data_IF_335709253690
#
_entry.id   IF_335709253690
#
_cell.length_a   1.000
_cell.length_b   1.000
_cell.length_c   1.000
_cell.angle_alpha   90.00
_cell.angle_beta   90.00
_cell.angle_gamma   90.00
#
_symmetry.space_group_name_H-M   'P 1'
#
loop_
_entity.id
_entity.type
_entity.pdbx_description
1 polymer ?
#
# COMPACT_ATOMS: atom_id res chain seq x y z
N UNK A 1 17.32 0.12 13.54
CA UNK A 1 15.93 -0.26 13.15
C UNK A 1 16.11 -1.75 13.86
N UNK A 2 15.59 -2.13 14.40
CA UNK A 2 15.28 -3.61 15.09
C UNK A 2 13.91 -3.83 15.74
N UNK A 3 13.89 -5.11 16.36
CA UNK A 3 12.96 -6.17 16.76
C UNK A 3 11.20 -5.42 17.13
N UNK A 4 11.79 -4.27 17.65
CA UNK A 4 10.59 -3.11 18.06
C UNK A 4 9.81 -2.73 16.51
N UNK A 5 10.17 -2.61 15.56
CA UNK A 5 10.01 -1.89 14.35
C UNK A 5 9.17 -2.94 13.50
N UNK A 6 9.24 -3.92 13.53
CA UNK A 6 8.42 -5.07 13.04
C UNK A 6 6.92 -4.69 12.81
N UNK A 7 6.31 -4.43 13.76
CA UNK A 7 5.03 -3.75 13.38
C UNK A 7 3.89 -2.22 13.88
N UNK A 8 5.00 -1.85 13.34
CA UNK A 8 4.90 0.00 13.16
C UNK A 8 3.88 0.08 11.79
N UNK A 9 2.70 0.22 11.95
CA UNK A 9 1.87 1.05 10.66
C UNK A 9 1.96 2.44 10.80
N UNK A 10 2.29 2.78 9.10
CA UNK A 10 3.00 3.90 9.11
C UNK A 10 2.24 4.29 7.82
N UNK A 11 1.28 5.50 7.77
CA UNK A 11 0.99 6.20 6.43
C UNK A 11 1.24 7.52 6.17
N UNK A 12 1.40 7.68 5.16
CA UNK A 12 1.44 9.10 4.55
C UNK A 12 0.67 10.12 4.20
N UNK A 13 0.67 11.15 4.25
CA UNK A 13 -0.08 12.49 4.07
C UNK A 13 0.26 13.41 3.65
N UNK A 14 0.47 13.65 2.64
CA UNK A 14 0.85 15.42 2.05
C UNK A 14 -0.28 16.36 1.83
N UNK A 15 -0.66 17.35 1.98
CA UNK A 15 -1.78 18.38 2.11
C UNK A 15 -0.25 19.76 1.55
N UNK A 16 -1.38 20.21 0.82
CA UNK A 16 -1.12 21.15 -0.04
C UNK A 16 -2.15 22.40 0.48
N UNK A 17 -1.79 23.85 0.87
CA UNK A 17 -2.40 25.08 1.70
C UNK A 17 -2.31 25.76 0.71
N UNK A 18 -3.61 26.30 0.14
CA UNK A 18 -3.46 27.50 -0.64
C UNK A 18 -4.57 28.52 -0.61
N UNK A 19 -4.47 29.97 -1.24
CA UNK A 19 -5.83 30.73 -1.16
C UNK A 19 -7.28 30.05 -1.74
N UNK A 20 -7.40 29.10 -2.63
CA UNK A 20 -8.46 28.51 -2.96
C UNK A 20 -8.41 27.03 -2.07
N UNK A 21 -8.09 26.75 -0.85
CA UNK A 21 -8.49 25.78 -0.16
C UNK A 21 -7.57 24.64 -0.21
N UNK A 22 -7.72 23.67 0.87
CA UNK A 22 -6.75 22.90 0.99
C UNK A 22 -6.54 21.31 -0.08
N UNK A 23 -5.90 20.39 -0.26
CA UNK A 23 -5.99 19.55 -1.08
C UNK A 23 -4.97 18.06 -0.22
N UNK A 24 -5.48 17.22 0.25
CA UNK A 24 -5.05 16.17 1.05
C UNK A 24 -4.64 15.00 -0.01
N UNK A 25 -3.34 14.36 -0.04
CA UNK A 25 -3.06 13.17 -0.18
C UNK A 25 -2.93 12.02 1.13
N UNK A 26 -3.29 10.78 0.47
CA UNK A 26 -3.26 9.61 1.32
C UNK A 26 -2.49 8.61 1.10
N UNK A 27 -1.28 8.02 1.53
CA UNK A 27 -1.16 6.43 0.79
C UNK A 27 -2.54 5.56 1.48
N UNK A 28 -3.24 5.52 3.05
CA UNK A 28 -3.94 5.08 3.33
C UNK A 28 -3.66 3.48 3.32
N UNK A 29 -2.12 3.33 4.11
CA UNK A 29 -1.52 1.56 4.13
C UNK A 29 -0.68 1.86 5.16
N UNK A 30 -0.19 0.46 5.84
CA UNK A 30 0.91 0.13 6.62
C UNK A 30 2.35 0.53 6.08
N UNK A 31 2.46 0.51 4.67
CA UNK A 31 3.72 0.67 3.86
C UNK A 31 3.39 1.57 2.77
N UNK A 32 4.02 2.85 3.14
CA UNK A 32 3.88 4.11 2.50
C UNK A 32 4.61 3.75 1.05
N UNK A 33 5.67 3.26 1.50
CA UNK A 33 6.89 3.05 -0.09
C UNK A 33 6.34 1.61 -0.61
N UNK A 34 4.84 1.23 -0.70
CA UNK A 34 4.76 0.41 -1.78
C UNK A 34 3.50 0.51 -2.24
N UNK A 35 2.65 1.88 -1.91
CA UNK A 35 1.81 2.69 -2.09
C UNK A 35 1.87 3.51 -3.15
N UNK A 36 0.95 4.13 -3.71
CA UNK A 36 0.90 5.80 -4.41
C UNK A 36 0.13 6.57 -3.33
N UNK A 37 0.25 8.05 -3.30
CA UNK A 37 -0.42 9.07 -2.71
C UNK A 37 -1.86 8.83 -3.08
N UNK A 38 -3.05 8.81 -2.34
CA UNK A 38 -4.14 8.85 -3.30
C UNK A 38 -4.91 10.34 -2.84
N UNK A 39 -6.09 11.46 -3.69
CA UNK A 39 -6.43 12.07 -3.01
C UNK A 39 -7.31 11.66 -2.25
N UNK A 40 -7.64 12.56 -1.31
CA UNK A 40 -9.11 12.73 -0.42
C UNK A 40 -9.30 13.67 0.43
N UNK A 41 -10.31 14.08 1.14
CA UNK A 41 -11.03 14.93 1.32
C UNK A 41 -11.75 15.08 3.31
N UNK A 42 -11.54 16.15 3.70
CA UNK A 42 -11.56 16.21 5.27
C UNK A 42 -12.98 15.84 5.09
N UNK A 43 -14.36 15.42 5.80
CA UNK A 43 -15.21 15.42 5.68
C UNK A 43 -16.23 14.59 4.71
N UNK A 44 -15.30 14.22 4.01
CA UNK A 44 -15.85 13.00 2.67
C UNK A 44 -15.37 11.75 2.80
N UNK A 45 -15.76 10.73 3.68
CA UNK A 45 -14.99 9.41 3.26
C UNK A 45 -15.07 8.57 2.82
N UNK A 46 -13.89 7.57 2.35
CA UNK A 46 -14.18 6.84 0.98
C UNK A 46 -14.83 5.65 1.47
N UNK A 47 -15.28 5.49 1.23
CA UNK A 47 -16.28 4.11 1.65
C UNK A 47 -15.54 2.74 1.37
N UNK A 48 -16.42 1.62 1.58
CA UNK A 48 -15.66 0.10 1.82
C UNK A 48 -14.41 -0.05 0.70
N UNK A 49 -14.38 0.53 -0.33
CA UNK A 49 -13.53 -0.05 -1.70
C UNK A 49 -11.99 0.56 -0.62
N UNK A 50 -11.83 1.67 0.27
CA UNK A 50 -10.79 1.58 0.94
C UNK A 50 -10.24 0.94 1.96
N UNK A 51 -11.05 -0.27 2.25
CA UNK A 51 -10.85 -1.07 3.18
C UNK A 51 -10.65 -2.65 2.32
N UNK A 52 -11.23 -2.75 1.46
CA UNK A 52 -10.43 -4.07 0.60
C UNK A 52 -9.10 -3.57 -0.77
N UNK A 53 -9.02 -2.18 -0.40
CA UNK A 53 -7.53 -1.93 -1.16
C UNK A 53 -6.53 -1.45 0.28
N UNK A 54 -6.61 -1.45 1.39
CA UNK A 54 -6.26 -1.37 2.49
C UNK A 54 -5.30 -2.91 2.68
N UNK A 55 -6.45 -3.86 2.77
CA UNK A 55 -5.88 -5.20 2.73
C UNK A 55 -4.70 -6.06 1.29
N UNK A 56 -5.10 -5.36 0.09
CA UNK A 56 -4.58 -5.96 -1.29
C UNK A 56 -3.25 -5.19 -0.58
N UNK A 57 -2.92 -3.97 -0.35
CA UNK A 57 -1.46 -3.76 -0.20
C UNK A 57 -0.91 -4.22 1.03
N UNK A 58 -1.75 -4.48 2.04
CA UNK A 58 -0.85 -5.31 3.21
C UNK A 58 -0.73 -6.69 2.80
N UNK A 59 -1.19 -7.19 2.19
CA UNK A 59 -1.16 -8.46 1.40
C UNK A 59 0.48 -8.62 0.83
N UNK A 60 0.79 -7.22 -0.71
CA UNK A 60 1.86 -7.03 -0.54
C UNK A 60 2.95 -6.37 -0.05
N UNK A 61 2.79 -6.15 1.41
CA UNK A 61 3.75 -5.58 2.45
C UNK A 61 4.33 -6.80 3.05
N UNK A 62 3.07 -7.95 3.82
CA UNK A 62 3.88 -9.28 3.96
C UNK A 62 4.71 -9.93 2.73
N UNK A 63 4.21 -10.20 1.58
CA UNK A 63 5.47 -10.89 1.15
C UNK A 63 7.00 -10.12 0.75
N UNK A 64 6.65 -9.07 0.92
CA UNK A 64 7.82 -7.87 0.90
C UNK A 64 8.55 -8.71 2.02
N UNK A 65 8.15 -8.45 3.46
CA UNK A 65 8.87 -8.54 4.63
C UNK A 65 9.40 -10.38 4.49
N UNK A 66 8.70 -11.35 3.57
CA UNK A 66 9.08 -12.76 3.85
C UNK A 66 10.74 -12.50 2.62
N UNK A 67 10.47 -11.61 1.75
CA UNK A 67 11.88 -11.03 0.84
C UNK A 67 11.60 -10.34 0.29
N UNK A 68 12.59 -9.08 0.95
CA UNK A 68 12.56 -7.67 0.61
C UNK A 68 13.23 -7.22 -0.62
N UNK A 69 14.04 -8.29 -1.62
CA UNK A 69 14.64 -8.06 -2.65
C UNK A 69 13.96 -8.77 -3.30
N UNK A 70 12.21 -9.34 -3.31
CA UNK A 70 12.15 -10.21 -4.26
C UNK A 70 11.12 -8.85 -4.59
N UNK A 71 10.82 -7.89 -4.90
CA UNK A 71 9.86 -6.90 -5.29
C UNK A 71 10.95 -6.60 -6.55
N UNK A 72 10.16 -6.45 -8.15
CA UNK A 72 10.69 -6.21 -9.26
C UNK A 72 10.66 -4.57 -9.17
N UNK A 73 11.60 -3.70 -9.35
CA UNK A 73 12.36 -2.28 -9.30
C UNK A 73 10.72 -1.90 -10.13
N UNK A 74 10.62 -2.23 -11.26
CA UNK A 74 9.38 -2.15 -12.35
C UNK A 74 8.18 -1.39 -11.24
N UNK A 75 8.36 -2.39 -10.46
CA UNK A 75 6.72 -1.87 -9.82
C UNK A 75 6.47 -0.46 -9.08
N UNK A 76 7.74 -0.02 -8.51
CA UNK A 76 8.45 0.88 -8.02
C UNK A 76 7.99 2.30 -9.20
N UNK A 77 8.44 2.05 -10.16
CA UNK A 77 8.21 3.05 -11.28
C UNK A 77 6.74 2.93 -11.93
N UNK A 78 6.19 1.89 -12.19
CA UNK A 78 4.58 2.25 -11.68
C UNK A 78 3.90 2.66 -11.11
N UNK A 79 4.07 2.84 -9.48
CA UNK A 79 3.75 3.50 -8.63
C UNK A 79 3.68 5.00 -8.63
N UNK A 80 5.29 5.13 -9.16
CA UNK A 80 5.84 6.49 -9.28
C UNK A 80 5.13 7.30 -10.37
N UNK A 81 5.07 6.23 -11.76
CA UNK A 81 4.55 7.42 -12.63
C UNK A 81 2.98 7.42 -11.96
N UNK A 82 2.34 6.33 -11.38
CA UNK A 82 0.96 7.01 -11.12
C UNK A 82 0.84 7.87 -10.43
N UNK A 83 1.38 8.29 -9.07
CA UNK A 83 1.68 9.23 -8.28
C UNK A 83 1.84 10.47 -8.65
N UNK A 84 2.98 10.59 -9.46
CA UNK A 84 3.50 11.45 -10.17
C UNK A 84 2.21 12.62 -11.02
N UNK A 85 1.33 11.12 -11.57
CA UNK A 85 0.46 11.48 -12.65
C UNK A 85 -1.05 12.51 -11.97
N UNK A 86 -1.01 12.16 -10.59
CA UNK A 86 -1.97 12.28 -9.72
C UNK A 86 -1.71 13.83 -8.67
N UNK A 87 -0.41 14.38 -8.78
CA UNK A 87 0.81 15.40 -7.96
C UNK A 87 0.03 16.07 -9.00
N UNK A 88 0.41 15.64 -10.35
CA UNK A 88 0.92 16.93 -11.16
C UNK A 88 -0.53 17.50 -11.70
N UNK A 89 -1.81 16.90 -11.57
CA UNK A 89 -2.89 17.51 -12.30
C UNK A 89 -4.29 16.72 -11.24
N UNK A 90 -4.47 17.53 -10.25
CA UNK A 90 -5.28 16.59 -8.90
C UNK A 90 -6.60 16.89 -9.64
N UNK A 91 -7.53 15.80 -9.68
CA UNK A 91 -8.70 15.47 -10.00
C UNK A 91 -9.20 15.83 -9.33
N UNK A 92 -11.23 16.77 -9.66
CA UNK A 92 -12.15 16.87 -8.54
C UNK A 92 -12.60 15.58 -8.17
N UNK A 93 -12.70 14.26 -9.13
CA UNK A 93 -13.05 13.13 -8.90
C UNK A 93 -11.52 12.19 -8.61
N UNK A 94 -11.70 11.31 -7.07
CA UNK A 94 -10.31 10.79 -6.86
C UNK A 94 -11.08 9.55 -7.47
N UNK A 95 -12.17 9.08 -7.74
CA UNK A 95 -12.87 7.58 -7.78
C UNK A 95 -11.33 6.67 -8.82
N UNK A 96 -11.39 7.98 -9.90
CA UNK A 96 -10.41 7.18 -11.08
C UNK A 96 -8.91 6.50 -10.78
N UNK A 97 -8.72 7.18 -10.18
CA UNK A 97 -6.93 7.47 -9.51
C UNK A 97 -7.56 5.94 -8.27
N UNK A 98 -8.58 6.14 -7.85
CA UNK A 98 -8.18 4.98 -6.70
C UNK A 98 -8.38 3.70 -7.14
N UNK A 99 -9.50 3.68 -8.45
CA UNK A 99 -9.34 2.54 -9.25
C UNK A 99 -7.91 2.25 -10.12
N UNK A 100 -7.55 3.02 -10.20
CA UNK A 100 -6.33 2.78 -11.15
C UNK A 100 -5.17 2.24 -10.10
N UNK A 101 -5.40 2.60 -8.48
CA UNK A 101 -3.74 2.26 -7.63
C UNK A 101 -4.41 0.92 -7.33
N UNK A 102 -5.84 0.31 -7.20
CA UNK A 102 -6.70 -0.75 -7.04
C UNK A 102 -6.42 -1.92 -8.18
N UNK A 103 -6.29 -1.11 -9.38
CA UNK A 103 -5.54 -2.38 -10.72
C UNK A 103 -4.15 -2.64 -10.68
N UNK A 104 -3.58 -1.81 -10.51
CA UNK A 104 -2.14 -2.04 -9.92
C UNK A 104 -2.10 -2.95 -9.06
N UNK A 105 -2.38 -2.44 -7.71
CA UNK A 105 -2.11 -3.60 -6.73
C UNK A 105 -3.08 -5.11 -6.85
N UNK A 106 -3.86 -5.43 -7.56
CA UNK A 106 -4.59 -6.18 -8.13
C UNK A 106 -3.44 -7.25 -9.10
N UNK A 107 -2.90 -6.20 -9.58
CA UNK A 107 -1.88 -7.09 -10.68
C UNK A 107 -0.82 -7.38 -10.18
N UNK A 108 -0.12 -6.72 -8.94
CA UNK A 108 0.98 -7.31 -8.37
C UNK A 108 0.59 -8.34 -7.34
N UNK A 109 -0.54 -8.34 -6.90
CA UNK A 109 -1.00 -9.72 -5.98
C UNK A 109 -1.24 -10.96 -6.65
N UNK A 110 -1.91 -10.90 -7.75
CA UNK A 110 -1.70 -11.73 -8.68
C UNK A 110 -0.79 -12.41 -9.80
N UNK A 111 0.36 -11.52 -9.59
CA UNK A 111 1.80 -12.18 -9.78
C UNK A 111 2.30 -12.40 -8.48
N UNK A 112 2.51 -12.06 -7.51
CA UNK A 112 2.48 -12.62 -6.04
C UNK A 112 1.92 -13.89 -5.56
N UNK A 113 0.77 -13.99 -6.07
CA UNK A 113 0.22 -15.62 -5.92
C UNK A 113 0.65 -17.22 -6.98
N UNK A 114 1.15 -16.58 -8.19
CA UNK A 114 1.30 -17.22 -9.48
C UNK A 114 2.76 -17.38 -8.79
N UNK A 115 3.77 -16.55 -8.49
CA UNK A 115 5.30 -16.73 -8.20
C UNK A 115 5.31 -16.18 -6.76
N UNK A 116 4.94 -16.83 -6.25
CA UNK A 116 5.22 -16.60 -4.33
C UNK A 116 6.90 -16.53 -3.92
N UNK A 117 7.22 -15.33 -3.41
CA UNK A 117 8.94 -15.60 -3.20
C UNK A 117 9.16 -16.42 -1.76
N UNK A 118 10.64 -17.02 -1.84
CA UNK A 118 10.60 -17.73 -0.83
C UNK A 118 11.23 -16.96 0.37
N UNK A 119 10.47 -17.33 1.31
CA UNK A 119 10.63 -16.71 2.75
C UNK A 119 12.23 -16.64 3.17
N UNK A 120 12.88 -15.81 3.16
CA UNK A 120 14.38 -15.19 3.68
C UNK A 120 14.39 -14.90 5.36
N UNK A 121 12.90 -15.42 5.57
CA UNK A 121 13.52 -14.46 7.36
C UNK A 121 14.24 -15.83 7.62
N UNK A 122 14.54 -15.33 8.63
CA UNK A 122 15.23 -16.40 10.13
C UNK A 122 14.36 -17.43 10.46
N UNK A 123 14.61 -18.28 10.98
CA UNK A 123 13.64 -19.30 11.40
C UNK A 123 12.28 -19.02 12.75
N UNK A 124 13.60 -18.13 13.65
CA UNK A 124 12.85 -17.82 14.85
C UNK A 124 11.50 -16.53 14.29
N UNK A 125 12.11 -15.18 12.75
CA UNK A 125 11.32 -14.62 12.82
C UNK A 125 9.73 -14.80 12.10
N UNK A 126 10.05 -16.03 11.25
CA UNK A 126 9.31 -16.90 10.65
C UNK A 126 8.38 -17.47 12.05
N UNK A 127 8.61 -17.83 13.24
CA UNK A 127 7.59 -18.13 13.86
C UNK A 127 7.00 -17.34 14.65
N UNK A 128 7.75 -16.08 14.93
CA UNK A 128 6.79 -14.92 15.77
C UNK A 128 5.86 -15.05 14.43
N UNK A 129 6.13 -14.42 13.19
CA UNK A 129 5.27 -13.87 12.15
C UNK A 129 4.02 -15.04 12.40
N UNK A 130 4.31 -16.07 12.21
CA UNK A 130 3.16 -17.53 12.25
C UNK A 130 1.72 -16.92 12.54
N UNK A 131 1.59 -16.97 13.54
CA UNK A 131 -0.22 -16.65 14.04
C UNK A 131 -0.32 -14.95 13.85
N UNK A 132 0.13 -14.11 13.32
CA UNK A 132 -0.31 -13.07 12.50
C UNK A 132 -0.72 -13.27 10.86
N UNK A 133 0.13 -13.85 10.68
CA UNK A 133 -0.12 -14.31 9.02
C UNK A 133 -1.31 -14.93 9.09
N UNK A 134 -1.76 -15.97 10.12
CA UNK A 134 -2.77 -17.02 10.04
C UNK A 134 -4.21 -16.16 10.37
N UNK A 135 -4.17 -15.12 10.74
CA UNK A 135 -5.23 -14.08 11.57
C UNK A 135 -5.27 -12.98 10.48
N UNK A 136 -4.44 -12.50 9.51
CA UNK A 136 -4.53 -12.08 8.63
C UNK A 136 -4.97 -12.66 6.91
N UNK A 137 -4.71 -14.03 7.19
CA UNK A 137 -5.47 -14.65 5.88
C UNK A 137 -6.50 -15.17 5.87
N UNK A 138 -7.06 -15.18 7.29
CA UNK A 138 -8.43 -15.70 8.00
C UNK A 138 -9.74 -14.60 8.24
N UNK A 139 -9.65 -13.25 7.67
CA UNK A 139 -10.17 -12.05 7.72
C UNK A 139 -10.08 -11.65 5.77
N UNK A 140 -9.64 -12.72 4.86
CA UNK A 140 -9.33 -12.08 3.74
C UNK A 140 -10.22 -13.44 2.61
#
# INVERSE_FOLDING_TARGET
GGWLAASQTTASLVSWVGAGGAQHFATGTSAPCLSAFKPVRVGAPIGVESAALWRAFEGIHRRAMRSPDALPRAWFDERDALESAALAAPSADPAPHWRAVGALVGRWNATLDATPPRDARPAWLRRWWAPRDEEFGREG
#
